data_IF_656061233967
#
_entry.id   IF_656061233967
#
_cell.length_a   1.000
_cell.length_b   1.000
_cell.length_c   1.000
_cell.angle_alpha   90.00
_cell.angle_beta   90.00
_cell.angle_gamma   90.00
#
_symmetry.space_group_name_H-M   'P 1'
#
loop_
_entity.id
_entity.type
_entity.pdbx_description
1 polymer ?
#
# COMPACT_ATOMS: atom_id res chain seq x y z
N UNK A 1 -28.35 57.10 24.71
CA UNK A 1 -29.94 57.10 25.33
C UNK A 1 -30.60 57.01 23.91
N UNK A 2 -31.38 55.74 23.79
CA UNK A 2 -32.49 55.71 22.43
C UNK A 2 -33.76 56.77 22.77
N UNK A 3 -34.32 57.04 21.27
CA UNK A 3 -36.00 56.83 21.14
C UNK A 3 -35.92 57.22 19.73
N UNK A 4 -36.70 56.01 19.21
CA UNK A 4 -37.40 56.44 17.77
C UNK A 4 -38.80 56.66 18.37
N UNK A 5 -39.39 57.92 17.16
CA UNK A 5 -40.36 58.03 16.78
C UNK A 5 -40.59 58.42 15.12
N UNK A 6 -41.57 57.36 14.64
CA UNK A 6 -42.20 57.43 13.65
C UNK A 6 -43.58 58.15 13.63
N UNK A 7 -43.61 59.18 12.29
CA UNK A 7 -45.07 60.01 11.92
C UNK A 7 -44.91 59.33 10.55
N UNK A 8 -46.35 59.51 10.12
CA UNK A 8 -46.40 59.15 9.18
C UNK A 8 -47.83 59.55 8.91
N UNK A 9 -47.77 60.60 7.50
CA UNK A 9 -49.24 60.32 6.74
C UNK A 9 -49.36 61.72 5.49
N UNK A 10 -49.62 61.56 4.37
CA UNK A 10 -50.64 62.43 3.56
C UNK A 10 -49.70 63.12 2.88
N UNK A 11 -49.30 63.33 1.54
CA UNK A 11 -49.79 63.47 0.23
C UNK A 11 -50.48 64.65 -0.20
N UNK A 12 -50.29 64.89 -1.42
CA UNK A 12 -50.36 65.51 -2.69
C UNK A 12 -50.21 65.00 -4.23
N UNK A 13 -51.46 64.80 -4.24
CA UNK A 13 -51.68 63.91 -6.09
C UNK A 13 -51.25 64.74 -6.76
N UNK A 14 -50.39 64.26 -7.73
CA UNK A 14 -50.53 64.84 -9.22
C UNK A 14 -49.87 63.85 -10.16
N UNK A 15 -51.20 63.72 -11.02
CA UNK A 15 -50.97 62.52 -11.96
C UNK A 15 -49.70 62.06 -12.72
N UNK A 16 -49.83 60.46 -12.60
CA UNK A 16 -48.92 59.54 -13.71
C UNK A 16 -49.62 58.49 -13.93
N UNK A 17 -50.76 58.51 -14.42
CA UNK A 17 -51.60 57.69 -15.49
C UNK A 17 -50.76 57.06 -16.74
N UNK A 18 -49.71 58.42 -17.18
CA UNK A 18 -48.81 58.24 -18.35
C UNK A 18 -47.77 57.35 -18.62
N UNK A 19 -46.92 57.35 -17.46
CA UNK A 19 -45.60 56.67 -17.14
C UNK A 19 -46.03 55.38 -17.04
N UNK A 20 -47.44 54.93 -15.74
CA UNK A 20 -47.16 53.58 -15.68
C UNK A 20 -47.49 52.94 -16.69
N UNK A 21 -48.46 53.30 -17.80
CA UNK A 21 -48.70 52.79 -19.21
C UNK A 21 -47.73 52.35 -20.13
N UNK A 22 -46.62 53.19 -20.18
CA UNK A 22 -45.29 53.10 -20.99
C UNK A 22 -44.08 51.83 -20.28
N UNK A 23 -44.34 52.02 -19.19
CA UNK A 23 -43.33 50.89 -18.21
C UNK A 23 -43.87 49.71 -18.42
N UNK A 24 -45.39 49.48 -18.20
CA UNK A 24 -46.02 47.91 -18.62
C UNK A 24 -45.73 47.51 -19.35
N UNK A 25 -45.94 48.06 -20.76
CA UNK A 25 -45.66 47.52 -21.96
C UNK A 25 -44.21 47.37 -22.18
N UNK A 26 -43.32 48.10 -21.90
CA UNK A 26 -41.63 47.93 -21.85
C UNK A 26 -41.80 46.33 -21.34
N UNK A 27 -42.00 46.59 -20.26
CA UNK A 27 -41.45 45.04 -19.17
C UNK A 27 -42.50 44.20 -19.82
N UNK A 28 -43.69 43.83 -20.57
CA UNK A 28 -44.27 42.76 -21.59
C UNK A 28 -43.44 42.36 -22.61
N UNK A 29 -43.13 43.47 -23.58
CA UNK A 29 -42.09 43.48 -24.41
C UNK A 29 -41.05 42.20 -23.86
N UNK A 30 -40.17 42.79 -22.65
CA UNK A 30 -39.02 42.43 -22.20
C UNK A 30 -39.04 40.83 -22.12
N UNK A 31 -40.42 40.66 -21.21
CA UNK A 31 -40.71 39.32 -21.06
C UNK A 31 -40.69 38.28 -21.76
N UNK A 32 -41.69 38.83 -22.80
CA UNK A 32 -41.89 38.06 -24.48
C UNK A 32 -40.45 37.84 -25.09
N UNK A 33 -39.56 38.88 -25.32
CA UNK A 33 -38.35 38.72 -26.06
C UNK A 33 -37.29 37.90 -25.35
N UNK A 34 -37.53 38.16 -23.76
CA UNK A 34 -36.92 37.04 -23.18
C UNK A 34 -37.04 35.21 -22.93
N UNK A 35 -38.48 35.10 -23.41
CA UNK A 35 -39.37 33.95 -23.51
C UNK A 35 -38.74 33.36 -25.46
N UNK A 36 -38.81 34.15 -25.98
CA UNK A 36 -38.30 34.33 -27.22
C UNK A 36 -37.21 33.71 -27.58
N UNK A 37 -36.29 34.09 -26.94
CA UNK A 37 -34.73 33.70 -26.26
C UNK A 37 -35.00 32.60 -26.29
N UNK A 38 -35.36 32.09 -25.11
CA UNK A 38 -35.61 30.33 -24.24
C UNK A 38 -35.88 29.44 -25.39
N UNK A 39 -37.00 30.18 -25.74
CA UNK A 39 -37.81 28.90 -26.77
C UNK A 39 -36.85 28.80 -28.37
N UNK A 40 -35.77 30.26 -28.56
CA UNK A 40 -34.96 29.98 -29.76
C UNK A 40 -33.57 28.71 -29.09
N UNK A 41 -33.27 28.96 -28.09
CA UNK A 41 -32.11 28.88 -27.51
C UNK A 41 -32.47 27.13 -27.28
N UNK A 42 -33.43 27.16 -26.67
CA UNK A 42 -34.32 25.40 -27.01
C UNK A 42 -34.41 24.76 -28.08
N UNK A 43 -35.02 25.54 -28.98
CA UNK A 43 -34.85 24.90 -30.33
C UNK A 43 -33.87 24.99 -31.11
N UNK A 44 -32.44 26.01 -30.72
CA UNK A 44 -31.15 25.35 -31.23
C UNK A 44 -30.29 24.57 -30.65
N UNK A 45 -30.81 23.68 -29.99
CA UNK A 45 -30.25 22.43 -28.83
C UNK A 45 -29.89 21.67 -29.90
N UNK A 46 -29.44 20.85 -30.94
CA UNK A 46 -29.54 19.74 -31.84
C UNK A 46 -30.43 18.71 -30.51
N UNK A 47 -30.82 18.42 -29.95
CA UNK A 47 -31.53 16.90 -29.87
C UNK A 47 -30.64 15.53 -30.17
N UNK A 48 -29.57 14.57 -30.37
CA UNK A 48 -29.33 14.11 -30.44
C UNK A 48 -27.90 13.46 -30.31
N UNK A 49 -27.96 13.06 -29.16
CA UNK A 49 -27.07 11.95 -28.80
C UNK A 49 -25.88 12.23 -29.19
N UNK A 50 -24.99 13.05 -27.32
CA UNK A 50 -23.73 12.19 -27.28
C UNK A 50 -23.82 10.78 -26.19
N UNK A 51 -23.62 9.86 -27.52
CA UNK A 51 -22.83 8.73 -27.13
C UNK A 51 -21.55 9.37 -27.23
N UNK A 52 -21.30 9.93 -25.86
CA UNK A 52 -19.52 9.97 -25.62
C UNK A 52 -18.73 8.91 -25.82
N UNK A 53 -17.89 8.37 -26.37
CA UNK A 53 -17.65 7.56 -27.07
C UNK A 53 -17.69 6.62 -26.05
N UNK A 54 -18.68 5.51 -25.72
CA UNK A 54 -18.49 4.53 -24.55
C UNK A 54 -16.87 4.08 -24.68
N UNK A 55 -16.25 4.63 -23.45
CA UNK A 55 -15.31 3.77 -23.36
C UNK A 55 -16.17 2.70 -22.74
N UNK A 56 -16.23 1.87 -23.45
CA UNK A 56 -15.70 0.42 -23.28
C UNK A 56 -14.58 0.37 -22.91
N UNK A 57 -13.85 0.31 -21.70
CA UNK A 57 -12.64 0.01 -21.05
C UNK A 57 -12.54 -1.29 -21.79
N UNK A 58 -11.64 -0.82 -23.33
CA UNK A 58 -11.08 -2.30 -23.44
C UNK A 58 -10.50 -2.64 -22.45
N UNK A 59 -11.12 -3.91 -21.72
CA UNK A 59 -10.60 -5.16 -20.81
C UNK A 59 -9.17 -5.12 -21.66
N UNK A 60 -8.16 -4.68 -21.62
CA UNK A 60 -6.88 -5.01 -22.03
C UNK A 60 -6.60 -6.35 -21.67
N UNK A 61 -6.46 -7.10 -22.62
CA UNK A 61 -6.13 -8.39 -22.45
C UNK A 61 -4.87 -8.72 -21.54
N UNK A 62 -5.09 -9.10 -20.09
CA UNK A 62 -4.22 -9.39 -19.42
C UNK A 62 -2.79 -10.26 -20.48
N UNK A 63 -1.93 -9.66 -21.15
CA UNK A 63 -0.56 -10.46 -21.17
C UNK A 63 -0.20 -11.26 -19.81
N UNK A 64 -0.72 -12.35 -20.03
CA UNK A 64 0.19 -13.74 -19.17
C UNK A 64 1.37 -14.18 -19.42
N UNK A 65 2.13 -13.00 -19.01
CA UNK A 65 4.24 -13.56 -18.62
C UNK A 65 3.89 -14.57 -18.16
N UNK A 66 4.43 -15.38 -18.42
CA UNK A 66 4.94 -16.81 -17.73
C UNK A 66 5.28 -16.55 -16.24
N UNK A 67 4.52 -17.08 -15.20
CA UNK A 67 5.10 -16.63 -13.88
C UNK A 67 6.04 -17.62 -13.93
N UNK A 68 6.98 -16.72 -12.99
CA UNK A 68 8.43 -17.47 -12.59
C UNK A 68 8.27 -18.65 -11.25
N UNK A 69 8.65 -19.90 -12.24
CA UNK A 69 8.71 -21.17 -11.77
C UNK A 69 10.31 -21.20 -11.03
N UNK A 70 10.45 -22.00 -9.90
CA UNK A 70 11.99 -22.36 -9.76
C UNK A 70 12.48 -23.66 -10.47
N UNK A 71 11.33 -24.57 -11.04
CA UNK A 71 11.76 -25.50 -12.10
C UNK A 71 12.80 -24.86 -13.14
N UNK A 72 13.73 -25.67 -13.43
CA UNK A 72 14.97 -25.55 -14.66
C UNK A 72 16.10 -24.14 -14.43
N UNK A 73 15.94 -23.61 -12.47
CA UNK A 73 16.63 -23.08 -12.13
C UNK A 73 17.85 -23.81 -11.50
N UNK A 74 19.08 -23.51 -11.95
CA UNK A 74 20.46 -23.89 -10.60
C UNK A 74 20.19 -23.94 -9.42
N UNK A 75 20.33 -24.35 -8.59
CA UNK A 75 20.61 -23.66 -7.35
C UNK A 75 21.45 -22.50 -6.50
N UNK A 76 22.51 -22.44 -7.73
CA UNK A 76 23.09 -21.06 -6.90
C UNK A 76 22.75 -19.62 -7.47
N UNK A 77 21.77 -20.08 -8.74
CA UNK A 77 21.03 -18.78 -9.20
C UNK A 77 19.33 -18.55 -8.28
N UNK A 78 18.89 -19.74 -7.45
CA UNK A 78 17.71 -19.80 -6.68
C UNK A 78 18.45 -19.11 -5.43
N UNK A 79 19.93 -19.42 -4.70
CA UNK A 79 20.13 -18.77 -3.68
C UNK A 79 20.53 -17.28 -3.99
N UNK A 80 20.96 -16.53 -5.07
CA UNK A 80 21.68 -15.14 -5.53
C UNK A 80 19.98 -14.75 -5.07
N UNK A 81 19.23 -15.44 -6.06
CA UNK A 81 17.55 -14.29 -5.97
C UNK A 81 16.58 -14.29 -5.06
N UNK A 82 16.68 -15.54 -4.25
CA UNK A 82 16.18 -15.58 -2.96
C UNK A 82 16.69 -15.56 -1.81
N UNK A 83 18.08 -15.88 -1.29
CA UNK A 83 18.85 -16.29 -0.35
C UNK A 83 18.62 -17.71 0.13
N UNK A 84 17.65 -18.39 -0.03
CA UNK A 84 17.47 -19.52 0.27
C UNK A 84 17.68 -20.53 -0.99
N UNK A 85 17.92 -22.05 -0.66
CA UNK A 85 18.19 -22.96 -1.09
C UNK A 85 16.95 -23.47 -1.68
N UNK A 86 17.16 -24.10 -2.83
CA UNK A 86 15.53 -25.01 -2.82
C UNK A 86 14.29 -25.87 -1.99
N UNK A 87 15.58 -26.08 -1.15
CA UNK A 87 14.66 -27.52 -0.13
C UNK A 87 14.46 -26.44 0.74
N UNK A 88 14.88 -25.35 1.18
CA UNK A 88 14.25 -24.19 2.53
C UNK A 88 13.14 -23.64 1.63
N UNK A 89 13.13 -23.35 0.43
CA UNK A 89 12.02 -22.97 0.30
C UNK A 89 10.81 -23.69 -0.47
N UNK A 90 10.84 -24.76 -0.44
CA UNK A 90 9.72 -25.85 -0.29
C UNK A 90 9.27 -26.43 0.93
N UNK A 91 10.01 -26.60 1.93
CA UNK A 91 9.65 -26.08 3.39
C UNK A 91 8.63 -25.13 4.15
N UNK A 92 9.28 -23.69 3.66
CA UNK A 92 8.43 -22.67 4.00
C UNK A 92 7.22 -22.66 3.07
N UNK A 93 7.21 -23.06 1.87
CA UNK A 93 6.14 -23.05 1.32
C UNK A 93 4.92 -24.37 1.92
N UNK A 94 5.59 -25.37 1.98
CA UNK A 94 4.77 -26.41 3.23
C UNK A 94 4.51 -25.88 4.45
N UNK A 95 5.04 -25.11 5.11
CA UNK A 95 4.56 -24.49 6.22
C UNK A 95 3.74 -23.47 6.25
N UNK A 96 3.35 -22.63 5.33
CA UNK A 96 2.26 -21.28 5.07
C UNK A 96 1.49 -21.78 4.16
N UNK A 97 1.45 -22.94 3.11
CA UNK A 97 0.40 -22.87 2.46
C UNK A 97 -1.15 -22.90 3.06
N UNK A 98 -1.20 -23.48 4.04
CA UNK A 98 -2.62 -23.67 4.64
C UNK A 98 -2.67 -22.24 5.05
N UNK A 99 -1.87 -21.48 5.63
CA UNK A 99 -2.84 -19.84 6.22
C UNK A 99 -3.00 -19.39 4.47
N UNK A 100 -2.31 -19.15 3.71
CA UNK A 100 -2.73 -18.63 1.85
C UNK A 100 -3.37 -19.38 0.90
N UNK A 101 -3.91 -19.91 1.23
CA UNK A 101 -4.93 -21.38 1.14
C UNK A 101 -6.28 -20.25 0.54
N UNK A 102 -6.52 -19.97 -0.68
CA UNK A 102 -7.51 -19.23 -1.41
C UNK A 102 -9.08 -19.73 -1.03
N UNK A 103 -9.92 -19.11 -0.72
CA UNK A 103 -11.25 -19.25 0.06
C UNK A 103 -12.12 -20.31 -1.38
N UNK A 104 -11.59 -19.86 -2.43
CA UNK A 104 -12.05 -20.25 -4.12
C UNK A 104 -10.80 -20.16 -4.98
N UNK A 105 -10.45 -21.29 -5.84
CA UNK A 105 -9.46 -21.15 -6.53
C UNK A 105 -10.38 -21.00 -7.76
N UNK A 106 -10.14 -19.92 -8.69
CA UNK A 106 -10.25 -19.88 -9.97
C UNK A 106 -9.14 -19.23 -10.54
N UNK A 107 -9.40 -19.49 -11.83
CA UNK A 107 -8.32 -19.42 -12.83
C UNK A 107 -7.68 -18.10 -12.39
N UNK A 108 -7.95 -16.88 -12.10
CA UNK A 108 -7.38 -15.73 -12.31
C UNK A 108 -6.60 -15.67 -10.50
N UNK A 109 -6.37 -16.50 -10.04
CA UNK A 109 -5.60 -16.64 -8.26
C UNK A 109 -4.31 -17.07 -8.81
N UNK A 110 -3.74 -16.10 -7.96
CA UNK A 110 -2.12 -16.00 -8.07
C UNK A 110 -1.75 -17.50 -6.70
N UNK A 111 -1.40 -18.85 -7.83
CA UNK A 111 -0.68 -19.75 -6.79
C UNK A 111 -0.06 -19.17 -5.52
N UNK A 112 0.08 -19.71 -4.34
CA UNK A 112 0.45 -19.11 -3.00
C UNK A 112 2.18 -19.64 -3.50
N UNK A 113 2.75 -20.30 -3.99
CA UNK A 113 4.33 -20.37 -4.48
C UNK A 113 5.03 -19.49 -5.34
N UNK A 114 4.24 -18.89 -5.98
CA UNK A 114 4.47 -17.56 -6.92
C UNK A 114 3.93 -16.32 -5.82
N UNK A 115 3.22 -16.40 -5.18
CA UNK A 115 3.45 -14.95 -3.88
C UNK A 115 4.36 -14.82 -2.75
N UNK A 116 4.64 -16.62 -2.15
CA UNK A 116 5.97 -16.33 -2.23
C UNK A 116 7.22 -16.39 -2.59
N UNK A 117 7.45 -16.54 -3.79
CA UNK A 117 8.26 -16.28 -4.37
C UNK A 117 8.89 -14.74 -4.70
N UNK A 118 7.27 -13.96 -5.02
CA UNK A 118 7.58 -12.76 -4.93
C UNK A 118 8.28 -11.78 -3.84
N UNK A 119 7.36 -12.54 -2.93
CA UNK A 119 8.28 -11.61 -1.41
C UNK A 119 9.00 -11.93 -1.22
N UNK A 120 9.82 -13.33 -1.38
CA UNK A 120 11.24 -13.87 -0.98
C UNK A 120 12.33 -12.82 -1.65
N UNK A 121 12.06 -12.30 -2.96
CA UNK A 121 12.58 -11.96 -3.62
C UNK A 121 12.51 -10.49 -3.85
N UNK A 122 11.55 -9.95 -3.48
CA UNK A 122 11.58 -8.78 -2.67
C UNK A 122 12.56 -8.63 -1.36
N UNK A 123 12.13 -9.17 -0.71
CA UNK A 123 13.13 -8.98 0.51
C UNK A 123 15.07 -9.50 -0.12
N UNK A 124 15.04 -10.54 -0.87
CA UNK A 124 16.55 -10.59 -1.19
C UNK A 124 17.07 -9.50 -1.87
N UNK A 125 16.27 -8.76 -2.34
CA UNK A 125 16.66 -7.50 -3.19
C UNK A 125 16.86 -6.27 -3.15
N UNK A 126 15.28 -6.21 -1.85
CA UNK A 126 15.43 -4.95 -0.46
C UNK A 126 14.72 -3.62 -2.03
N UNK A 127 14.05 -3.99 -3.53
CA UNK A 127 13.35 -3.64 -4.36
C UNK A 127 12.34 -3.76 -4.62
N UNK A 128 11.49 -3.39 -4.80
CA UNK A 128 10.03 -2.95 -5.85
C UNK A 128 9.85 -3.77 -7.61
N UNK A 129 10.73 -2.70 -7.57
CA UNK A 129 11.21 -2.47 -9.30
C UNK A 129 11.93 -4.26 -9.69
N UNK A 130 12.60 -4.55 -9.01
CA UNK A 130 13.73 -6.22 -9.57
C UNK A 130 12.76 -7.06 -9.17
N UNK A 131 11.76 -7.08 -7.79
CA UNK A 131 9.98 -8.08 -7.92
C UNK A 131 9.08 -7.91 -8.64
N UNK A 132 8.98 -6.80 -9.07
CA UNK A 132 8.21 -5.91 -10.34
C UNK A 132 8.11 -6.87 -11.87
N UNK A 133 9.94 -6.67 -11.99
CA UNK A 133 10.48 -7.50 -13.38
C UNK A 133 10.26 -9.22 -13.19
N UNK A 134 10.46 -9.46 -12.09
CA UNK A 134 10.50 -11.00 -11.68
C UNK A 134 9.04 -11.57 -12.00
N UNK A 135 8.00 -10.67 -11.20
CA UNK A 135 6.78 -11.21 -11.15
C UNK A 135 5.87 -10.65 -12.35
N UNK A 136 6.64 -10.54 -13.45
CA UNK A 136 5.81 -9.87 -14.45
C UNK A 136 4.55 -10.18 -15.00
N UNK A 137 3.66 -11.29 -14.72
CA UNK A 137 2.69 -11.32 -14.59
C UNK A 137 1.24 -10.86 -13.42
N UNK A 138 2.38 -10.01 -12.14
CA UNK A 138 1.32 -9.50 -11.22
C UNK A 138 1.55 -8.07 -11.17
N UNK A 139 0.00 -7.44 -11.12
CA UNK A 139 0.10 -6.15 -10.79
C UNK A 139 0.53 -6.05 -9.39
N UNK A 140 1.23 -4.43 -8.74
CA UNK A 140 1.33 -4.03 -8.03
C UNK A 140 0.48 -4.02 -7.41
N UNK A 141 -1.02 -3.23 -7.26
CA UNK A 141 -2.38 -3.58 -6.20
C UNK A 141 -2.29 -4.81 -5.83
N UNK A 142 -2.40 -6.13 -6.55
CA UNK A 142 -2.20 -7.36 -6.14
C UNK A 142 -1.24 -7.99 -5.13
N UNK A 143 0.24 -7.68 -5.85
CA UNK A 143 1.04 -7.65 -4.43
C UNK A 143 0.97 -7.21 -3.48
N UNK A 144 0.60 -6.10 -3.17
CA UNK A 144 0.95 -5.39 -1.88
C UNK A 144 -0.34 -5.33 -1.31
N UNK A 145 -1.45 -6.29 -1.96
CA UNK A 145 -2.56 -7.28 -0.91
C UNK A 145 -2.48 -8.23 -0.55
N UNK A 146 -1.40 -8.69 -1.12
CA UNK A 146 -0.62 -10.43 -0.33
C UNK A 146 0.32 -10.24 0.49
N UNK A 147 1.08 -9.09 -0.07
CA UNK A 147 2.53 -8.95 0.80
C UNK A 147 2.10 -9.32 2.69
N UNK A 148 1.57 -8.59 3.03
CA UNK A 148 1.32 -8.85 4.53
C UNK A 148 0.68 -10.06 4.65
N UNK A 149 0.25 -10.36 4.29
CA UNK A 149 -0.55 -11.98 4.00
C UNK A 149 0.77 -12.74 4.08
N UNK A 150 2.29 -12.99 3.18
CA UNK A 150 3.11 -13.81 3.56
C UNK A 150 3.79 -13.15 4.27
N UNK A 151 3.97 -12.34 4.49
CA UNK A 151 5.23 -11.80 5.56
C UNK A 151 4.88 -12.39 7.27
N UNK A 152 2.96 -12.24 7.65
CA UNK A 152 2.93 -12.83 8.81
C UNK A 152 2.97 -14.35 8.96
N UNK A 153 2.45 -14.60 7.82
CA UNK A 153 2.87 -16.66 7.75
C UNK A 153 4.24 -16.40 8.44
N UNK A 154 5.08 -16.06 7.71
CA UNK A 154 6.22 -16.14 7.57
C UNK A 154 6.91 -15.70 8.87
N UNK A 155 6.33 -14.63 9.42
CA UNK A 155 6.72 -13.90 10.80
C UNK A 155 6.02 -14.96 11.99
N UNK A 156 4.77 -15.67 11.98
CA UNK A 156 4.69 -16.89 12.44
C UNK A 156 5.03 -17.71 12.64
N UNK A 157 6.17 -17.88 12.28
CA UNK A 157 7.35 -19.38 12.06
C UNK A 157 8.25 -19.00 13.15
N UNK A 158 8.75 -17.83 13.41
CA UNK A 158 9.62 -17.04 13.95
C UNK A 158 10.34 -17.80 15.54
N UNK A 159 8.75 -18.42 16.18
CA UNK A 159 9.23 -19.01 17.47
C UNK A 159 9.61 -20.32 17.32
N UNK A 160 9.80 -20.93 16.26
CA UNK A 160 10.32 -22.30 15.61
C UNK A 160 11.96 -22.01 15.28
N UNK A 161 11.98 -21.11 14.98
CA UNK A 161 13.63 -20.72 13.98
C UNK A 161 14.26 -20.12 14.73
N UNK A 162 14.00 -18.84 15.49
CA UNK A 162 14.64 -17.97 16.83
C UNK A 162 14.33 -18.24 17.73
N UNK A 163 15.23 -18.80 18.14
CA UNK A 163 15.10 -18.81 20.19
C UNK A 163 16.31 -18.48 20.64
N UNK A 164 15.91 -18.15 21.74
CA UNK A 164 17.19 -17.72 22.48
C UNK A 164 17.71 -19.08 23.09
N UNK A 165 18.70 -19.77 23.96
CA UNK A 165 18.89 -20.61 24.65
C UNK A 165 18.52 -20.62 25.83
N UNK A 166 17.25 -21.14 26.24
CA UNK A 166 16.47 -20.92 27.58
C UNK A 166 16.38 -22.65 28.28
N UNK A 167 17.05 -23.54 27.42
CA UNK A 167 17.43 -24.68 28.61
C UNK A 167 18.82 -24.71 28.80
N UNK A 168 18.94 -25.71 29.73
CA UNK A 168 20.48 -25.46 30.56
C UNK A 168 21.23 -26.51 29.63
N UNK A 169 20.70 -27.25 28.92
CA UNK A 169 21.48 -28.17 27.96
C UNK A 169 21.82 -27.41 26.71
N UNK A 170 20.44 -26.60 26.01
CA UNK A 170 21.52 -25.00 24.94
C UNK A 170 22.17 -24.19 25.16
N UNK A 171 22.26 -23.47 26.96
CA UNK A 171 22.98 -23.01 27.40
C UNK A 171 24.27 -23.15 27.28
N UNK A 172 24.86 -24.60 27.53
CA UNK A 172 26.03 -25.42 28.08
C UNK A 172 26.38 -25.40 26.75
N UNK A 173 25.64 -26.11 26.01
CA UNK A 173 25.97 -26.24 24.68
C UNK A 173 26.56 -24.80 23.82
N UNK A 174 25.39 -23.69 24.05
CA UNK A 174 26.05 -22.37 23.32
C UNK A 174 27.21 -21.81 24.16
N UNK A 175 27.45 -22.08 25.48
CA UNK A 175 28.94 -21.59 25.99
C UNK A 175 30.11 -22.21 26.06
N UNK A 176 30.20 -24.00 25.73
CA UNK A 176 31.03 -24.71 25.02
C UNK A 176 31.49 -24.04 23.38
N UNK A 177 30.40 -24.06 22.34
CA UNK A 177 30.56 -23.60 21.33
C UNK A 177 31.57 -21.87 21.31
N UNK A 178 31.40 -21.10 22.38
CA UNK A 178 31.71 -20.02 22.49
C UNK A 178 32.98 -20.25 22.69
N UNK A 179 33.24 -20.79 24.16
CA UNK A 179 34.54 -21.12 24.66
C UNK A 179 35.55 -21.55 23.60
N UNK A 180 35.12 -22.43 22.52
CA UNK A 180 35.91 -23.16 21.63
C UNK A 180 36.62 -22.69 20.78
N UNK A 181 35.52 -21.13 20.21
CA UNK A 181 36.01 -20.16 19.17
C UNK A 181 36.68 -19.42 19.87
N UNK A 182 37.09 -18.67 21.06
CA UNK A 182 37.78 -17.70 21.85
C UNK A 182 38.47 -17.28 23.15
N UNK A 183 38.09 -18.99 23.73
CA UNK A 183 38.59 -18.97 25.29
C UNK A 183 37.45 -18.06 25.97
N UNK A 184 36.88 -16.85 25.66
CA UNK A 184 35.77 -16.54 26.39
C UNK A 184 34.89 -17.18 27.08
N UNK A 185 34.89 -17.61 27.98
CA UNK A 185 33.99 -18.09 29.29
C UNK A 185 32.45 -17.67 29.32
N UNK A 186 30.94 -18.49 29.18
CA UNK A 186 29.98 -18.08 29.98
C UNK A 186 29.38 -17.42 29.07
N UNK A 187 29.81 -17.29 27.75
CA UNK A 187 28.63 -16.53 26.33
C UNK A 187 27.41 -17.21 25.87
N UNK A 188 26.61 -16.43 26.53
CA UNK A 188 25.49 -17.36 25.46
C UNK A 188 25.05 -16.53 23.76
N UNK A 189 25.36 -15.78 23.62
CA UNK A 189 25.90 -14.98 22.32
C UNK A 189 26.22 -13.73 22.27
N UNK A 190 26.26 -13.39 20.83
CA UNK A 190 27.13 -12.08 20.34
C UNK A 190 25.77 -10.93 20.14
N UNK A 191 25.92 -9.70 20.41
CA UNK A 191 25.19 -9.13 20.65
C UNK A 191 24.92 -8.02 19.46
N UNK A 192 24.80 -7.24 18.61
CA UNK A 192 25.12 -6.57 17.84
C UNK A 192 23.90 -5.65 17.25
N UNK A 193 23.82 -4.07 16.95
CA UNK A 193 22.30 -3.40 16.19
C UNK A 193 23.35 -2.89 15.15
N UNK A 194 21.95 -2.53 14.22
CA UNK A 194 22.09 -2.01 13.23
C UNK A 194 20.48 -1.35 12.57
N UNK A 195 21.54 -0.37 11.80
CA UNK A 195 19.70 0.94 11.47
C UNK A 195 19.82 0.31 10.22
N UNK A 196 18.42 -0.14 9.69
CA UNK A 196 17.61 0.05 9.08
C UNK A 196 17.28 1.15 8.71
N UNK A 197 17.38 1.40 7.33
CA UNK A 197 16.83 2.82 7.13
C UNK A 197 15.59 2.35 6.51
N UNK A 198 14.21 3.43 6.30
CA UNK A 198 13.00 3.69 6.23
C UNK A 198 13.01 5.12 5.68
N UNK A 199 11.53 5.31 5.02
CA UNK A 199 10.95 6.07 4.48
C UNK A 199 9.77 5.99 5.53
N UNK A 200 9.60 7.48 6.68
CA UNK A 200 8.69 6.89 7.70
C UNK A 200 7.40 7.51 6.94
N UNK A 201 6.17 7.41 8.15
CA UNK A 201 5.23 8.33 7.88
C UNK A 201 4.96 9.51 8.32
N UNK A 202 5.11 10.84 7.28
CA UNK A 202 4.85 12.10 7.64
C UNK A 202 4.24 12.55 9.20
N UNK A 203 3.44 12.03 9.42
CA UNK A 203 2.80 12.09 10.86
C UNK A 203 3.43 11.59 12.13
N UNK A 204 4.48 10.96 11.66
CA UNK A 204 5.35 9.98 13.19
C UNK A 204 6.88 10.51 12.77
N UNK A 205 7.44 10.89 11.62
CA UNK A 205 8.84 11.05 11.59
C UNK A 205 9.93 11.07 12.14
N UNK A 206 9.07 12.12 13.39
CA UNK A 206 10.12 12.03 14.40
C UNK A 206 10.95 10.88 15.63
N UNK A 207 9.59 9.99 15.13
CA UNK A 207 9.77 8.46 15.98
C UNK A 207 11.21 7.88 15.22
N UNK A 208 11.43 7.94 14.30
CA UNK A 208 12.14 7.53 13.51
C UNK A 208 13.73 8.19 13.18
N UNK A 209 13.99 9.42 13.48
CA UNK A 209 14.91 9.30 13.63
C UNK A 209 16.01 9.81 14.26
N UNK A 210 17.58 9.37 13.61
CA UNK A 210 18.38 8.83 14.53
C UNK A 210 19.04 9.76 14.38
N UNK A 211 20.59 9.52 15.53
CA UNK A 211 21.42 10.88 15.74
C UNK A 211 22.36 10.95 14.77
N UNK A 212 22.15 10.37 13.58
CA UNK A 212 22.77 10.89 12.06
C UNK A 212 21.81 11.89 11.73
N UNK A 213 20.72 12.02 12.25
CA UNK A 213 19.83 12.92 11.45
C UNK A 213 19.10 12.43 10.20
N UNK A 214 19.24 10.90 10.21
CA UNK A 214 18.53 9.83 9.24
C UNK A 214 17.72 9.20 9.96
N UNK A 215 16.81 8.64 8.77
CA UNK A 215 15.47 7.86 9.37
C UNK A 215 15.93 6.60 8.91
N UNK A 216 15.64 5.89 10.28
CA UNK A 216 16.03 4.60 10.75
C UNK A 216 15.44 3.79 11.80
N UNK A 217 15.29 2.22 11.42
CA UNK A 217 14.97 1.76 12.96
C UNK A 217 15.85 1.29 13.62
N UNK A 218 16.58 1.07 14.83
CA UNK A 218 17.47 0.65 15.22
C UNK A 218 17.13 -0.93 15.38
N UNK A 219 17.84 -2.09 15.11
CA UNK A 219 17.45 -3.20 14.85
C UNK A 219 18.54 -3.98 16.14
N UNK A 220 17.93 -4.94 17.04
CA UNK A 220 18.94 -5.33 17.51
C UNK A 220 19.22 -6.86 17.81
N UNK A 221 20.26 -7.78 16.83
CA UNK A 221 20.44 -9.44 16.56
C UNK A 221 21.06 -9.71 17.98
N UNK A 222 20.56 -11.16 18.05
CA UNK A 222 21.61 -12.17 19.41
C UNK A 222 21.81 -12.97 18.29
N UNK A 223 23.41 -13.17 18.12
CA UNK A 223 23.40 -14.83 17.12
C UNK A 223 24.39 -15.65 18.20
N UNK A 224 24.14 -16.98 18.17
CA UNK A 224 25.01 -18.04 18.74
C UNK A 224 26.16 -18.42 18.06
N UNK A 225 26.56 -19.10 18.96
CA UNK A 225 28.48 -19.60 18.55
C UNK A 225 28.21 -20.00 17.03
N UNK A 226 26.90 -20.66 16.59
CA UNK A 226 26.93 -21.25 15.17
C UNK A 226 26.97 -20.46 13.75
N UNK A 227 26.44 -18.66 14.14
CA UNK A 227 26.06 -17.44 13.24
C UNK A 227 24.69 -17.72 13.11
N UNK A 228 23.97 -18.50 13.86
CA UNK A 228 22.42 -18.13 14.23
C UNK A 228 21.58 -17.33 14.48
N UNK A 229 20.61 -16.50 14.23
CA UNK A 229 20.13 -15.99 14.77
C UNK A 229 19.14 -16.38 16.19
N UNK A 230 19.17 -15.84 17.25
CA UNK A 230 18.90 -16.41 18.52
C UNK A 230 17.87 -15.42 18.87
N UNK A 231 17.95 -14.61 18.85
CA UNK A 231 17.18 -13.11 19.16
C UNK A 231 16.35 -11.94 18.32
N UNK A 232 15.80 -11.49 18.24
CA UNK A 232 15.78 -10.54 17.50
C UNK A 232 14.41 -9.39 18.10
N UNK A 233 15.27 -7.71 18.18
CA UNK A 233 14.33 -6.66 18.81
C UNK A 233 14.82 -5.62 18.05
N UNK A 234 13.21 -5.16 17.81
CA UNK A 234 13.69 -4.00 16.65
C UNK A 234 12.37 -2.44 17.12
#
# INVERSE_FOLDING_TARGET
>A
MGQTHLYLIRTHRTNNRAAEQQQGDMEVLFLQRARRRRALQQQQQPQQQQQGPQRQRRRQERIFRPRTTLHGLRERDIIQRYRLNWQAIQQLLTNIEQQLAPTLVTPRTIPTETKLLAVLHMLASGSFQTTGALVGGISQPSFSAFLPKVLDAIIGLTPRHICFPNTLQKQQETKQGFYAISGFPHVLGAIDCTHVRLVPPAASEHLYRNRKHTHSINVQAIVDHQGLISNIVA
#
